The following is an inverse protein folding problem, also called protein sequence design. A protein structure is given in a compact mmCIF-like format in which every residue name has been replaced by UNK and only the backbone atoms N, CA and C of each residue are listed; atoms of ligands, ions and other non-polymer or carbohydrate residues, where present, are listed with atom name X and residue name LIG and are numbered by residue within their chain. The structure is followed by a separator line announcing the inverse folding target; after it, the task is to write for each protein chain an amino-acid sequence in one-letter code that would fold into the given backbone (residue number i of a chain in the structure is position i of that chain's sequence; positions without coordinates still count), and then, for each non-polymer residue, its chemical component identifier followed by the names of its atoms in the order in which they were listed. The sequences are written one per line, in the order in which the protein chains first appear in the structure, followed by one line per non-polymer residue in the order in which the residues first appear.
data_IF_408827622180
#
_entry.id   IF_408827622180
#
_cell.length_a   1.000
_cell.length_b   1.000
_cell.length_c   1.000
_cell.angle_alpha   90.00
_cell.angle_beta   90.00
_cell.angle_gamma   90.00
#
_symmetry.space_group_name_H-M   'P 1'
#
loop_
_entity.id
_entity.type
_entity.pdbx_description
1 polymer ?
#
# COMPACT_ATOMS: atom_id res chain seq x y z
N UNK A 1 -7.33 -9.58 -1.53
CA UNK A 1 -6.40 -8.41 -2.01
C UNK A 1 -5.64 -7.80 -0.97
N UNK A 2 -4.13 -8.30 -0.54
CA UNK A 2 -2.96 -8.01 0.29
C UNK A 2 -2.59 -6.59 -0.85
N UNK A 3 -3.47 -5.83 -0.16
CA UNK A 3 -3.76 -4.28 -0.83
C UNK A 3 -2.46 -3.79 0.58
N UNK A 4 -0.85 -3.39 0.02
CA UNK A 4 -0.55 -2.68 0.47
C UNK A 4 -0.80 -1.03 -0.21
N UNK A 5 -1.40 -0.59 0.66
CA UNK A 5 -2.32 0.42 0.19
C UNK A 5 -0.84 1.59 1.48
N UNK A 6 -0.58 2.54 1.15
CA UNK A 6 -0.07 3.49 2.67
C UNK A 6 -0.87 4.22 2.68
N UNK A 7 -0.77 3.77 4.44
CA UNK A 7 -1.04 4.85 5.77
C UNK A 7 -2.42 5.86 5.12
N UNK A 8 -3.58 5.40 5.32
CA UNK A 8 -4.39 6.49 5.87
C UNK A 8 -4.49 6.69 7.30
N UNK A 9 -3.87 7.20 7.94
CA UNK A 9 -4.09 7.86 9.64
C UNK A 9 -5.48 8.70 8.85
N UNK A 10 -6.08 9.27 9.93
CA UNK A 10 -7.01 10.22 10.24
C UNK A 10 -6.54 11.80 10.00
N UNK A 11 -5.23 11.76 10.40
CA UNK A 11 -4.33 12.69 10.89
C UNK A 11 -3.85 13.17 9.08
N UNK A 12 -3.20 12.01 8.33
CA UNK A 12 -3.12 12.11 7.27
C UNK A 12 -3.80 12.40 5.94
N UNK A 13 -5.39 11.84 6.25
CA UNK A 13 -6.30 12.29 5.41
C UNK A 13 -6.41 14.18 5.09
N UNK A 14 -6.71 14.63 6.39
CA UNK A 14 -7.14 16.23 6.27
C UNK A 14 -5.60 16.54 5.56
N UNK A 15 -4.18 15.87 6.11
CA UNK A 15 -2.55 16.32 5.46
C UNK A 15 -2.87 16.68 3.78
N UNK A 16 -3.52 15.17 3.59
CA UNK A 16 -3.27 14.59 1.67
C UNK A 16 -4.44 15.44 1.20
N UNK A 17 -5.98 16.09 1.55
CA UNK A 17 -6.74 16.39 1.43
C UNK A 17 -6.41 17.90 1.28
N UNK A 18 -5.73 18.32 2.55
CA UNK A 18 -4.57 19.98 2.34
C UNK A 18 -3.58 19.74 1.10
N UNK A 19 -3.15 18.75 0.74
CA UNK A 19 -2.22 18.90 -0.32
C UNK A 19 -2.60 19.04 -1.45
N UNK A 20 -4.17 18.53 -1.53
CA UNK A 20 -4.74 18.64 -2.70
C UNK A 20 -5.74 19.79 -3.05
N UNK A 21 -5.74 20.24 -1.48
CA UNK A 21 -6.76 21.54 -1.26
C UNK A 21 -5.86 22.96 -1.34
N UNK A 22 -4.97 23.14 -0.90
CA UNK A 22 -4.26 24.11 -1.20
C UNK A 22 -3.52 24.35 -2.02
N UNK A 23 -3.98 25.84 -2.64
CA UNK A 23 -3.27 26.26 -4.12
C UNK A 23 -1.82 26.82 -3.55
N UNK A 24 -1.13 25.35 -3.82
CA UNK A 24 0.56 25.38 -3.69
C UNK A 24 1.23 25.84 -5.18
N UNK A 25 0.91 27.45 -5.15
CA UNK A 25 1.22 28.37 -6.11
C UNK A 25 3.10 28.07 -7.01
N UNK A 26 2.99 27.19 -7.71
CA UNK A 26 4.61 27.40 -8.70
C UNK A 26 5.41 26.39 -7.81
N UNK A 27 5.78 25.53 -7.02
CA UNK A 27 7.01 24.97 -7.13
C UNK A 27 6.88 23.90 -8.35
N UNK A 28 7.79 23.78 -9.33
CA UNK A 28 8.13 22.90 -10.51
C UNK A 28 7.78 21.45 -9.79
N UNK A 29 9.35 21.23 -8.98
CA UNK A 29 9.20 19.97 -8.44
C UNK A 29 7.89 19.34 -7.47
N UNK A 30 7.06 20.08 -6.60
CA UNK A 30 5.71 19.44 -6.51
C UNK A 30 4.78 19.30 -7.83
N UNK A 31 4.62 19.90 -8.49
CA UNK A 31 4.01 19.22 -9.55
C UNK A 31 4.44 18.01 -10.17
N UNK A 32 5.45 18.29 -10.49
CA UNK A 32 5.85 16.74 -11.18
C UNK A 32 5.78 15.88 -10.22
N UNK A 33 5.55 16.41 -8.81
CA UNK A 33 5.49 14.99 -8.19
C UNK A 33 4.08 14.61 -7.81
N UNK A 34 3.19 15.63 -7.96
CA UNK A 34 1.62 15.24 -8.86
C UNK A 34 1.55 14.38 -9.74
N UNK A 35 1.58 15.14 -11.23
CA UNK A 35 1.76 14.59 -12.12
C UNK A 35 2.35 12.95 -12.30
N UNK A 36 3.74 12.71 -11.55
CA UNK A 36 4.08 11.44 -11.20
C UNK A 36 3.19 10.04 -9.97
N UNK A 37 2.35 10.69 -9.08
CA UNK A 37 1.72 10.39 -8.50
C UNK A 37 -0.09 9.94 -9.15
N UNK A 38 -0.35 11.04 -9.97
CA UNK A 38 -1.57 11.01 -11.19
C UNK A 38 -1.16 9.70 -11.48
N UNK A 39 0.28 9.48 -12.48
CA UNK A 39 0.29 8.43 -13.07
C UNK A 39 0.22 7.07 -12.17
N UNK A 40 1.17 7.34 -10.98
CA UNK A 40 0.69 5.88 -10.48
C UNK A 40 -0.43 5.51 -10.06
N UNK A 41 -1.22 6.45 -9.83
CA UNK A 41 -2.76 5.64 -9.43
C UNK A 41 -3.65 5.39 -10.96
N UNK A 42 -3.08 5.77 -11.77
CA UNK A 42 -2.99 5.25 -13.48
C UNK A 42 -3.46 3.75 -13.44
N UNK A 43 -1.63 3.66 -13.23
CA UNK A 43 -1.44 2.34 -13.17
C UNK A 43 -2.24 1.62 -11.96
N UNK A 44 -2.30 1.85 -11.12
CA UNK A 44 -3.27 1.10 -9.79
C UNK A 44 -4.66 0.67 -10.71
N UNK A 45 -4.77 1.83 -11.18
CA UNK A 45 -6.71 1.67 -11.66
C UNK A 45 -6.99 0.48 -12.81
N UNK A 46 -5.54 0.05 -13.68
CA UNK A 46 -5.41 -0.94 -14.17
C UNK A 46 -4.67 -2.23 -13.95
N UNK A 47 -4.13 -2.52 -12.84
CA UNK A 47 -3.40 -2.69 -12.50
C UNK A 47 -4.03 -4.85 -12.53
N UNK A 48 -5.36 -5.05 -12.10
CA UNK A 48 -5.94 -6.22 -12.09
C UNK A 48 -5.94 -7.03 -13.31
N UNK A 49 -5.87 -6.29 -14.47
CA UNK A 49 -5.71 -6.96 -16.00
C UNK A 49 -4.16 -7.46 -15.91
N UNK A 50 -2.93 -7.50 -15.14
CA UNK A 50 -2.09 -7.24 -14.78
C UNK A 50 -1.67 -8.82 -14.06
N UNK A 51 -2.51 -9.18 -12.98
CA UNK A 51 -1.97 -10.14 -12.40
C UNK A 51 -3.74 -11.46 -12.00
N UNK A 52 -3.45 -12.09 -11.71
CA UNK A 52 -4.36 -13.74 -11.63
C UNK A 52 -5.63 -13.27 -10.23
N UNK A 53 -6.83 -13.45 -10.98
CA UNK A 53 -8.22 -13.08 -10.03
C UNK A 53 -7.34 -13.77 -8.92
N UNK A 54 -8.43 -13.00 -7.70
CA UNK A 54 -8.17 -13.62 -6.21
C UNK A 54 -9.31 -14.62 -6.26
N UNK A 55 -9.27 -15.24 -4.78
CA UNK A 55 -9.80 -16.19 -4.01
C UNK A 55 -11.00 -15.26 -3.93
N UNK A 56 -12.30 -15.68 -3.65
CA UNK A 56 -13.05 -15.13 -2.86
C UNK A 56 -13.17 -14.92 -1.49
N UNK A 57 -13.56 -14.04 -0.94
CA UNK A 57 -13.60 -13.52 0.17
C UNK A 57 -12.07 -13.45 1.00
N UNK A 58 -11.84 -12.65 0.14
CA UNK A 58 -10.23 -11.89 0.35
C UNK A 58 -10.63 -10.93 1.46
N UNK A 59 -9.49 -10.81 2.86
CA UNK A 59 -9.35 -9.54 3.88
C UNK A 59 -7.66 -9.09 2.96
N UNK A 60 -7.50 -7.99 3.35
CA UNK A 60 -6.45 -7.10 3.88
C UNK A 60 -5.89 -6.96 5.12
N UNK A 61 -4.43 -7.09 5.27
CA UNK A 61 -3.74 -6.01 6.85
C UNK A 61 -2.40 -5.09 5.79
N UNK A 62 -2.37 -4.34 6.59
CA UNK A 62 -1.27 -3.21 6.17
C UNK A 62 0.09 -2.99 6.97
N UNK A 63 0.86 -2.84 6.43
CA UNK A 63 2.29 -2.91 6.79
C UNK A 63 2.96 -2.01 6.59
N UNK A 64 4.11 -1.75 7.66
CA UNK A 64 5.23 -0.92 7.43
C UNK A 64 6.44 -1.33 7.94
N UNK A 65 7.45 -1.75 6.99
CA UNK A 65 8.04 -1.92 7.35
C UNK A 65 9.58 -0.58 7.68
N UNK A 66 9.84 -0.51 8.85
CA UNK A 66 10.67 0.56 8.86
C UNK A 66 12.17 -0.06 9.23
N UNK A 67 13.58 1.18 8.64
CA UNK A 67 14.74 0.58 8.85
C UNK A 67 15.35 0.29 10.35
N UNK A 68 15.37 -1.10 10.77
CA UNK A 68 15.98 -1.41 12.04
C UNK A 68 14.92 -1.49 13.36
N UNK A 69 15.24 -0.73 14.43
CA UNK A 69 13.78 -1.26 14.93
C UNK A 69 12.54 -0.77 15.04
N UNK A 70 11.69 -1.01 15.58
CA UNK A 70 10.01 -0.23 15.42
C UNK A 70 10.62 0.88 16.68
N UNK A 71 10.15 2.17 16.20
CA UNK A 71 10.59 3.27 17.03
C UNK A 71 9.48 3.02 18.51
N UNK A 72 9.40 3.61 19.73
CA UNK A 72 8.95 3.28 20.45
C UNK A 72 7.26 4.24 21.02
N UNK A 73 7.92 5.20 19.69
CA UNK A 73 6.37 6.23 19.79
C UNK A 73 5.34 5.72 18.75
N UNK A 74 5.98 4.33 17.93
CA UNK A 74 4.72 3.59 17.07
C UNK A 74 3.80 3.20 17.86
N UNK A 75 4.11 2.99 19.06
CA UNK A 75 3.54 1.71 20.30
C UNK A 75 3.17 2.54 21.35
N UNK A 76 4.21 3.64 22.06
CA UNK A 76 3.42 4.10 22.85
C UNK A 76 2.82 5.23 23.11
N UNK A 77 2.81 6.04 21.65
CA UNK A 77 2.27 7.50 21.91
C UNK A 77 0.69 7.51 22.24
N UNK A 78 0.45 8.28 23.07
CA UNK A 78 -1.13 8.41 22.94
C UNK A 78 -2.24 8.24 22.22
N UNK A 79 -1.88 9.47 20.50
CA UNK A 79 -2.82 9.25 19.61
C UNK A 79 -2.62 7.35 18.94
N UNK A 80 -2.00 6.68 19.63
CA UNK A 80 -2.26 5.41 19.42
C UNK A 80 -2.83 4.30 19.85
N UNK A 81 -3.38 4.89 20.80
CA UNK A 81 -4.18 4.07 22.01
C UNK A 81 -5.66 3.13 21.21
N UNK A 82 -6.27 3.96 20.76
CA UNK A 82 -7.43 3.51 19.79
C UNK A 82 -6.96 2.76 18.61
N UNK A 83 -6.00 2.75 18.10
CA UNK A 83 -5.26 2.22 16.61
C UNK A 83 -4.31 1.87 17.49
N UNK A 84 -3.71 0.98 18.19
CA UNK A 84 -2.42 0.76 18.24
C UNK A 84 -2.16 -0.32 17.13
N UNK A 85 -0.41 -0.21 16.66
CA UNK A 85 0.48 -0.89 16.11
C UNK A 85 0.84 -1.61 16.57
N UNK A 86 1.27 -3.18 16.41
CA UNK A 86 1.90 -3.78 16.70
C UNK A 86 2.64 -4.98 15.77
N UNK A 87 3.96 -5.35 16.21
CA UNK A 87 5.01 -5.83 15.82
C UNK A 87 3.92 -7.31 14.79
N UNK A 88 4.47 -7.65 13.39
CA UNK A 88 4.20 -8.02 12.11
C UNK A 88 4.18 -9.80 12.45
N UNK A 89 3.60 -10.55 12.66
CA UNK A 89 4.49 -11.82 12.14
C UNK A 89 4.90 -12.55 11.65
N UNK A 90 5.56 -13.08 11.27
CA UNK A 90 6.32 -13.64 9.82
C UNK A 90 5.24 -14.10 9.00
N UNK A 91 4.21 -15.03 9.48
CA UNK A 91 3.37 -15.47 8.43
C UNK A 91 2.57 -14.70 8.19
N UNK A 92 2.36 -13.27 8.89
CA UNK A 92 1.75 -12.21 8.22
C UNK A 92 2.27 -11.48 6.65
N UNK A 93 3.87 -11.30 7.03
CA UNK A 93 4.54 -10.91 6.24
C UNK A 93 5.37 -11.70 4.97
N UNK A 94 5.39 -12.89 5.04
CA UNK A 94 5.94 -13.96 4.10
C UNK A 94 5.10 -14.75 2.94
N UNK A 95 4.42 -13.97 1.47
CA UNK A 95 4.19 -14.69 0.73
C UNK A 95 5.17 -15.74 0.24
N UNK A 96 4.30 -16.85 0.18
CA UNK A 96 4.96 -18.19 -0.25
C UNK A 96 5.37 -17.82 -1.94
N UNK A 97 6.65 -18.31 -2.13
CA UNK A 97 7.04 -18.07 -3.67
C UNK A 97 6.44 -17.31 -4.33
N UNK A 98 6.94 -15.96 -4.00
CA UNK A 98 6.09 -14.79 -4.82
C UNK A 98 6.82 -14.69 -6.17
N UNK A 99 5.78 -14.20 -7.23
CA UNK A 99 6.13 -13.54 -8.39
C UNK A 99 6.06 -12.25 -8.29
N UNK A 100 7.30 -11.44 -8.44
CA UNK A 100 7.44 -9.80 -8.47
C UNK A 100 6.41 -9.47 -9.48
N UNK A 101 5.40 -8.58 -9.43
CA UNK A 101 5.01 -8.01 -10.48
C UNK A 101 5.53 -5.84 -10.40
N UNK A 102 6.05 -5.83 -11.06
CA UNK A 102 6.36 -4.38 -11.27
C UNK A 102 5.42 -3.57 -11.94
N UNK A 103 4.60 -2.61 -11.05
CA UNK A 103 4.00 -1.51 -11.67
C UNK A 103 4.08 -0.44 -11.94
N UNK A 104 4.94 -0.18 -11.05
CA UNK A 104 5.39 1.62 -11.48
C UNK A 104 6.54 1.94 -10.78
N UNK A 105 7.95 2.86 -11.65
CA UNK A 105 8.88 3.60 -10.33
C UNK A 105 8.33 4.83 -11.08
N UNK A 106 8.74 5.54 -9.71
CA UNK A 106 8.49 7.39 -9.71
C UNK A 106 9.89 7.52 -9.27
N UNK A 107 10.85 8.49 -9.94
CA UNK A 107 12.04 8.96 -9.43
C UNK A 107 11.87 10.56 -10.21
N UNK A 108 11.61 11.37 -9.29
CA UNK A 108 11.79 12.88 -8.51
C UNK A 108 12.91 13.36 -8.10
N UNK A 109 13.24 14.62 -8.04
CA UNK A 109 14.06 15.28 -7.31
C UNK A 109 13.77 15.19 -5.54
N UNK A 110 12.53 15.32 -5.71
CA UNK A 110 12.02 15.07 -4.19
C UNK A 110 11.55 13.31 -3.38
N UNK A 111 11.43 12.65 -4.37
CA UNK A 111 10.87 11.07 -3.81
C UNK A 111 11.18 9.81 -5.28
N UNK A 112 12.03 9.20 -4.68
CA UNK A 112 11.97 8.25 -5.36
C UNK A 112 11.48 6.54 -4.75
N UNK A 113 10.57 6.56 -5.43
CA UNK A 113 9.14 5.16 -5.02
C UNK A 113 9.10 4.50 -6.06
N UNK A 114 9.15 3.25 -5.67
CA UNK A 114 8.84 1.64 -6.91
C UNK A 114 7.40 0.89 -6.04
N UNK A 115 6.70 0.37 -6.94
CA UNK A 115 5.77 0.11 -6.58
C UNK A 115 5.93 -1.44 -7.51
N UNK A 116 5.41 -2.52 -6.86
CA UNK A 116 5.01 -3.93 -6.96
C UNK A 116 4.64 -5.02 -6.51
N UNK A 117 3.89 -5.84 -7.13
CA UNK A 117 2.91 -6.85 -6.44
C UNK A 117 3.85 -8.10 -6.06
N UNK A 118 3.82 -8.49 -4.90
CA UNK A 118 3.94 -10.13 -4.81
C UNK A 118 3.35 -11.02 -5.03
N UNK A 119 3.00 -11.24 -5.81
CA UNK A 119 1.66 -12.83 -6.31
C UNK A 119 2.09 -13.72 -5.88
N UNK A 120 1.13 -14.90 -5.01
CA UNK A 120 1.86 -16.16 -4.72
C UNK A 120 1.53 -17.00 -5.79
N UNK A 121 2.32 -17.88 -6.36
CA UNK A 121 2.22 -18.63 -7.46
C UNK A 121 1.06 -19.34 -7.25
N UNK A 122 0.28 -19.98 -6.04
CA UNK A 122 -1.34 -20.74 -6.40
C UNK A 122 -2.24 -20.19 -5.14
N UNK A 123 -2.90 -19.50 -6.07
CA UNK A 123 -4.24 -19.04 -5.67
C UNK A 123 -5.90 -19.76 -5.49
N UNK A 124 -5.45 -20.50 -4.87
CA UNK A 124 -6.72 -21.90 -4.56
C UNK A 124 -7.97 -21.53 -4.39
N UNK A 125 -8.58 -21.55 -5.56
CA UNK A 125 -10.10 -21.47 -5.13
C UNK A 125 -10.67 -22.56 -4.08
N UNK A 126 -11.22 -22.36 -3.01
CA UNK A 126 -11.75 -23.00 -2.29
C UNK A 126 -12.85 -24.23 -3.21
N UNK A 127 -12.81 -25.77 -2.77
CA UNK A 127 -13.85 -26.50 -3.50
C UNK A 127 -15.18 -25.89 -3.04
N UNK A 128 -15.49 -25.71 -4.62
CA UNK A 128 -17.46 -25.67 -4.37
C UNK A 128 -18.10 -26.46 -3.65
N UNK A 129 -18.35 -26.40 -2.49
CA UNK A 129 -19.22 -27.28 -1.92
C UNK A 129 -20.63 -27.39 -2.50
N UNK A 130 -20.47 -28.59 -3.39
CA UNK A 130 -21.81 -28.96 -4.44
C UNK A 130 -22.90 -29.01 -3.07
N UNK A 131 -23.93 -28.29 -3.29
CA UNK A 131 -25.08 -28.73 -2.08
C UNK A 131 -26.27 -29.18 -3.11
N UNK A 132 -26.90 -30.45 -2.61
CA UNK A 132 -27.50 -30.90 -2.68
C UNK A 132 -28.84 -30.43 -3.91
#
# INVERSE_FOLDING_TARGET
MDFSIFLFSPSIHNSIVHLITTPHRQDPHLNRMEEALRAFCLKLSISDSLLQPLPPECSFIMQIQVPGHVPAALTSAPQHQEFPWVEAEKEQVEVSNPHLVPLKTLRTEVCKMQLYVEESASKTTPPTSTTH
#
